data_IF_130314937302
#
_entry.id   IF_130314937302
#
_cell.length_a   1.000
_cell.length_b   1.000
_cell.length_c   1.000
_cell.angle_alpha   90.00
_cell.angle_beta   90.00
_cell.angle_gamma   90.00
#
_symmetry.space_group_name_H-M   'P 1'
#
loop_
_entity.id
_entity.type
_entity.pdbx_description
1 polymer ?
#
# COMPACT_ATOMS: atom_id res chain seq x y z
N UNK A 1 -14.76 -14.74 -15.34
CA UNK A 1 -14.91 -13.64 -14.00
C UNK A 1 -14.14 -12.27 -15.12
N UNK A 2 -15.02 -11.33 -15.27
CA UNK A 2 -14.63 -10.13 -15.70
C UNK A 2 -13.68 -9.31 -14.77
N UNK A 3 -12.76 -8.57 -15.69
CA UNK A 3 -11.70 -8.36 -14.71
C UNK A 3 -11.81 -6.98 -14.31
N UNK A 4 -12.92 -6.34 -14.33
CA UNK A 4 -13.29 -4.97 -13.97
C UNK A 4 -14.77 -4.44 -13.02
N UNK A 5 -14.51 -5.67 -12.41
CA UNK A 5 -15.83 -5.25 -11.58
C UNK A 5 -15.62 -4.90 -10.29
N UNK A 6 -14.82 -4.11 -9.59
CA UNK A 6 -15.19 -3.40 -8.46
C UNK A 6 -16.28 -3.35 -8.09
N UNK A 7 -16.76 -4.47 -6.69
CA UNK A 7 -17.77 -4.39 -5.92
C UNK A 7 -18.23 -3.33 -5.12
N UNK A 8 -19.19 -2.41 -5.49
CA UNK A 8 -19.34 -1.00 -5.05
C UNK A 8 -19.68 -1.47 -3.53
N UNK A 9 -18.68 -1.47 -2.73
CA UNK A 9 -18.45 -1.34 -1.09
C UNK A 9 -17.46 0.00 -1.37
N UNK A 10 -18.27 1.33 -1.07
CA UNK A 10 -17.66 2.49 -0.66
C UNK A 10 -16.35 2.42 -0.35
N UNK A 11 -15.40 2.39 -1.32
CA UNK A 11 -14.21 2.93 -1.09
C UNK A 11 -13.49 3.61 -0.04
N UNK A 12 -13.30 2.90 1.12
CA UNK A 12 -12.97 3.68 2.20
C UNK A 12 -11.73 3.34 2.52
N UNK A 13 -11.14 4.41 2.19
CA UNK A 13 -9.93 4.26 3.29
C UNK A 13 -9.58 4.03 4.52
N UNK A 14 -9.10 2.64 4.42
CA UNK A 14 -8.39 1.90 5.92
C UNK A 14 -8.11 2.55 6.41
N UNK A 15 -7.41 2.25 7.61
CA UNK A 15 -6.22 2.44 8.60
C UNK A 15 -5.39 1.85 8.23
N UNK A 16 -3.88 1.92 8.42
CA UNK A 16 -2.61 0.67 8.06
C UNK A 16 -3.19 0.04 9.53
N UNK A 17 -2.85 -0.86 10.01
CA UNK A 17 -3.08 -1.44 11.19
C UNK A 17 -2.07 -2.60 11.06
N UNK A 18 -1.83 -3.31 12.21
CA UNK A 18 -0.70 -4.62 12.41
C UNK A 18 -1.36 -5.75 11.62
N UNK A 19 -2.76 -5.88 11.58
CA UNK A 19 -3.31 -6.50 11.11
C UNK A 19 -3.01 -6.40 9.12
N UNK A 20 -3.31 -5.48 8.99
CA UNK A 20 -2.77 -4.83 7.33
C UNK A 20 -1.49 -5.31 7.11
N UNK A 21 -0.31 -4.86 7.88
CA UNK A 21 0.80 -5.33 7.77
C UNK A 21 0.98 -6.99 7.66
N UNK A 22 0.74 -7.50 8.88
CA UNK A 22 0.41 -9.14 8.90
C UNK A 22 -0.14 -9.36 7.36
N UNK A 23 -0.71 -9.45 7.41
CA UNK A 23 -2.16 -9.47 5.47
C UNK A 23 -0.42 -9.03 4.35
N UNK A 24 0.03 -8.14 4.37
CA UNK A 24 1.20 -7.66 3.27
C UNK A 24 2.29 -8.71 3.46
N UNK A 25 2.82 -9.59 4.81
CA UNK A 25 3.84 -10.31 4.91
C UNK A 25 2.82 -11.56 4.31
N UNK A 26 2.28 -12.14 4.70
CA UNK A 26 1.21 -13.80 4.22
C UNK A 26 1.23 -13.46 2.78
N UNK A 27 1.11 -12.00 1.97
CA UNK A 27 1.08 -12.25 0.29
C UNK A 27 2.48 -12.38 0.18
N UNK A 28 3.23 -11.81 0.72
CA UNK A 28 4.86 -11.93 -0.10
C UNK A 28 5.65 -13.17 0.32
N UNK A 29 5.04 -13.82 1.87
CA UNK A 29 5.45 -15.64 1.89
C UNK A 29 5.02 -15.85 1.06
N UNK A 30 3.67 -16.28 0.69
CA UNK A 30 2.98 -17.15 -0.38
C UNK A 30 3.87 -17.11 -2.23
N UNK A 31 3.64 -15.58 -2.34
CA UNK A 31 4.24 -15.48 -3.13
C UNK A 31 5.78 -15.62 -3.89
N UNK A 32 6.48 -16.06 -2.76
CA UNK A 32 7.86 -16.25 -2.37
C UNK A 32 7.76 -17.91 -2.75
N UNK A 33 6.78 -18.46 -1.80
CA UNK A 33 7.00 -20.04 -2.04
C UNK A 33 6.64 -20.30 -2.81
N UNK A 34 5.35 -19.64 -3.90
CA UNK A 34 4.88 -20.19 -5.19
C UNK A 34 5.93 -19.86 -6.06
N UNK A 35 6.99 -18.62 -6.01
CA UNK A 35 8.11 -18.74 -7.24
C UNK A 35 9.01 -20.08 -6.65
N UNK A 36 9.40 -20.34 -5.27
CA UNK A 36 10.54 -21.26 -5.07
C UNK A 36 9.68 -23.19 -5.60
N UNK A 37 8.65 -23.20 -5.65
CA UNK A 37 8.22 -24.20 -6.12
C UNK A 37 8.27 -23.80 -7.71
N UNK A 38 7.63 -23.16 -8.60
CA UNK A 38 7.95 -22.80 -9.83
C UNK A 38 9.03 -23.09 -10.70
N UNK A 39 10.19 -22.63 -9.84
CA UNK A 39 12.16 -22.70 -9.80
C UNK A 39 12.46 -24.06 -9.75
N UNK A 40 11.78 -24.74 -8.44
CA UNK A 40 12.20 -26.26 -8.51
C UNK A 40 11.72 -27.08 -9.77
N UNK A 41 10.11 -27.06 -9.78
CA UNK A 41 9.36 -27.35 -11.17
C UNK A 41 9.93 -27.31 -12.66
N UNK A 42 10.27 -25.68 -13.06
CA UNK A 42 10.43 -25.46 -14.18
C UNK A 42 11.90 -24.69 -14.39
N UNK A 43 12.94 -25.36 -14.57
CA UNK A 43 13.99 -24.61 -14.96
C UNK A 43 14.52 -24.00 -15.89
N UNK A 44 13.28 -23.77 -16.73
CA UNK A 44 13.34 -23.28 -18.41
C UNK A 44 12.20 -22.32 -18.58
N UNK A 45 11.17 -21.97 -17.51
CA UNK A 45 10.01 -21.28 -18.16
C UNK A 45 10.37 -20.03 -16.92
N UNK A 46 10.91 -18.75 -17.10
CA UNK A 46 10.33 -18.03 -16.13
C UNK A 46 8.99 -17.46 -16.74
N UNK A 47 8.10 -17.84 -16.05
CA UNK A 47 6.62 -17.45 -15.87
C UNK A 47 7.03 -15.95 -15.54
N UNK A 48 6.25 -15.00 -16.36
CA UNK A 48 6.24 -13.78 -16.58
C UNK A 48 5.14 -13.50 -15.37
N UNK A 49 5.93 -13.15 -13.92
CA UNK A 49 4.71 -12.74 -12.99
C UNK A 49 4.26 -11.17 -13.71
N UNK A 50 3.13 -11.04 -13.92
CA UNK A 50 2.46 -10.04 -14.39
C UNK A 50 2.62 -9.03 -13.47
N UNK A 51 3.66 -8.11 -14.05
CA UNK A 51 4.66 -7.33 -12.93
C UNK A 51 3.64 -5.49 -13.17
N UNK A 52 2.34 -6.04 -12.30
CA UNK A 52 1.18 -4.47 -12.14
C UNK A 52 2.83 -3.69 -12.16
N UNK A 53 1.75 -2.92 -12.68
CA UNK A 53 2.99 -1.27 -12.72
C UNK A 53 1.60 -0.31 -11.99
N UNK A 54 2.80 0.79 -10.82
CA UNK A 54 2.00 1.39 -10.42
C UNK A 54 1.17 2.50 -11.29
N UNK A 55 0.17 2.92 -10.27
CA UNK A 55 -1.08 3.73 -11.27
C UNK A 55 -0.56 5.32 -11.54
N UNK A 56 -0.37 5.76 -12.78
CA UNK A 56 -0.17 6.83 -13.15
C UNK A 56 -0.31 7.92 -12.32
N UNK A 57 -2.31 8.16 -11.99
CA UNK A 57 -2.96 9.10 -11.01
C UNK A 57 -2.48 8.94 -9.78
N UNK A 58 -2.17 7.41 -9.38
CA UNK A 58 -1.64 7.62 -7.58
C UNK A 58 -0.59 7.70 -7.52
N UNK A 59 0.51 8.67 -8.74
CA UNK A 59 1.62 8.79 -8.04
C UNK A 59 2.24 9.83 -6.49
N UNK A 60 3.11 9.38 -6.28
CA UNK A 60 3.43 10.58 -5.34
C UNK A 60 3.51 11.48 -4.84
N UNK A 61 3.03 12.73 -4.18
CA UNK A 61 3.04 14.17 -4.15
C UNK A 61 1.89 14.53 -5.58
N UNK A 62 0.88 13.30 -6.33
CA UNK A 62 0.22 14.27 -6.95
C UNK A 62 -1.48 13.66 -6.06
N UNK A 63 -2.12 14.94 -6.62
CA UNK A 63 -3.49 15.02 -6.01
C UNK A 63 -4.27 13.77 -6.56
N UNK A 64 -5.14 13.29 -5.06
CA UNK A 64 -5.89 12.23 -5.55
C UNK A 64 -7.13 12.19 -6.16
N UNK A 65 -7.29 11.73 -7.68
CA UNK A 65 -8.43 11.98 -8.17
C UNK A 65 -9.59 11.65 -7.40
N UNK A 66 -10.67 12.44 -7.86
CA UNK A 66 -12.10 12.59 -7.20
C UNK A 66 -12.32 11.28 -7.21
N UNK A 67 -12.32 10.55 -8.11
CA UNK A 67 -13.12 8.96 -8.60
C UNK A 67 -12.80 8.00 -7.55
N UNK A 68 -11.86 8.32 -6.24
CA UNK A 68 -11.72 6.99 -5.61
C UNK A 68 -12.10 7.66 -4.02
N UNK A 69 -13.05 8.83 -4.57
CA UNK A 69 -13.68 9.01 -3.81
C UNK A 69 -13.14 10.68 -2.56
N UNK A 70 -14.28 10.52 -1.58
CA UNK A 70 -13.77 11.37 -0.24
C UNK A 70 -12.94 11.05 0.86
N UNK A 71 -12.17 11.73 1.25
CA UNK A 71 -11.04 11.44 2.22
C UNK A 71 -11.91 11.78 3.59
N UNK A 72 -12.50 10.90 4.57
CA UNK A 72 -12.76 11.29 5.50
C UNK A 72 -11.66 12.05 6.33
N UNK A 73 -12.24 13.30 7.19
CA UNK A 73 -11.32 14.15 8.13
C UNK A 73 -10.45 13.47 9.23
N UNK A 74 -10.82 12.16 9.70
CA UNK A 74 -10.57 11.31 10.34
C UNK A 74 -9.17 10.56 10.42
N UNK A 75 -9.61 10.36 8.57
CA UNK A 75 -8.22 9.59 7.95
C UNK A 75 -7.06 10.41 7.04
N UNK A 76 -7.37 11.97 7.33
CA UNK A 76 -6.15 12.94 6.92
C UNK A 76 -4.88 12.93 7.87
N UNK A 77 -3.33 12.45 7.19
CA UNK A 77 -2.71 12.52 7.69
C UNK A 77 -2.23 11.26 8.78
N UNK A 78 -3.65 9.85 8.43
CA UNK A 78 -2.98 8.98 9.15
C UNK A 78 -2.26 7.92 8.49
N UNK A 79 -1.32 7.08 8.70
CA UNK A 79 -1.48 6.02 8.03
C UNK A 79 -2.52 5.07 7.48
N UNK A 80 -2.59 5.08 6.04
CA UNK A 80 -3.72 4.15 5.45
C UNK A 80 -3.37 3.18 4.76
N UNK A 81 -4.07 1.93 4.49
CA UNK A 81 -3.38 0.96 3.45
C UNK A 81 -3.33 1.52 2.10
N UNK A 82 -2.35 0.93 1.13
CA UNK A 82 -2.25 1.47 -0.34
C UNK A 82 -3.42 1.16 -1.30
N UNK A 83 -4.28 2.03 -1.65
CA UNK A 83 -5.31 1.61 -2.68
C UNK A 83 -4.86 0.96 -4.26
N UNK A 84 -3.85 1.37 -4.21
CA UNK A 84 -3.02 0.81 -6.20
C UNK A 84 -2.54 -0.24 -5.64
N UNK A 85 -3.33 -1.25 -6.65
CA UNK A 85 -2.94 -2.86 -6.55
C UNK A 85 -1.96 -3.08 -6.38
N UNK A 86 -0.64 -2.27 -7.21
CA UNK A 86 0.74 -2.60 -7.04
C UNK A 86 1.08 -2.77 -5.94
N UNK A 87 1.23 -1.62 -5.09
CA UNK A 87 1.57 -1.84 -3.73
C UNK A 87 0.90 -2.48 -2.43
N UNK A 88 -0.04 -4.00 -3.06
CA UNK A 88 -0.83 -4.96 -2.63
C UNK A 88 0.35 -5.82 -1.73
N UNK A 89 1.54 -6.60 -2.35
CA UNK A 89 2.69 -7.30 -2.09
C UNK A 89 3.87 -6.41 -1.55
N UNK A 90 3.31 -4.78 -1.14
CA UNK A 90 4.42 -4.24 -0.74
C UNK A 90 4.14 -3.68 0.78
N UNK A 91 5.76 -3.64 1.30
CA UNK A 91 5.58 -2.88 2.69
C UNK A 91 5.82 -1.66 3.33
N UNK A 92 4.15 -1.36 2.52
CA UNK A 92 4.35 0.28 2.35
C UNK A 92 2.65 0.86 2.94
N UNK A 93 3.13 1.62 3.21
CA UNK A 93 1.34 2.66 3.73
C UNK A 93 1.48 3.89 2.99
N UNK A 94 0.37 4.24 3.07
CA UNK A 94 -0.25 5.85 1.98
C UNK A 94 -0.35 6.67 3.77
N UNK A 95 -0.31 7.79 2.97
CA UNK A 95 -1.38 9.03 3.76
C UNK A 95 -1.49 10.13 3.27
N UNK A 96 -2.58 10.54 3.36
CA UNK A 96 -3.26 11.55 2.64
C UNK A 96 -3.25 12.77 3.41
N UNK A 97 -3.08 14.08 2.80
CA UNK A 97 -3.35 15.12 3.61
C UNK A 97 -4.31 16.40 3.03
N UNK A 98 -4.91 17.02 3.50
CA UNK A 98 -5.90 18.19 3.96
C UNK A 98 -5.90 18.54 1.81
N UNK A 99 -5.14 18.82 1.41
CA UNK A 99 -5.19 19.21 -0.07
C UNK A 99 -4.98 17.40 -0.90
N UNK A 100 -5.62 16.24 -0.55
CA UNK A 100 -5.63 15.25 -0.86
C UNK A 100 -4.27 14.82 -1.86
N UNK A 101 -3.11 15.22 -1.04
CA UNK A 101 -1.95 15.15 -1.53
C UNK A 101 -1.48 13.49 -1.25
N UNK A 102 -0.96 12.66 -2.06
CA UNK A 102 -0.41 11.10 -1.79
C UNK A 102 0.73 11.26 -1.27
N UNK A 103 1.03 10.72 -0.52
CA UNK A 103 2.11 10.60 0.53
C UNK A 103 2.44 8.92 0.20
N UNK A 104 3.48 8.32 0.31
CA UNK A 104 3.86 6.81 0.58
C UNK A 104 4.97 6.42 1.31
N UNK A 105 5.17 6.07 2.18
CA UNK A 105 6.36 5.60 3.42
C UNK A 105 6.21 3.80 3.40
N UNK A 106 7.56 3.28 3.61
CA UNK A 106 7.94 2.01 3.59
C UNK A 106 7.41 1.30 5.34
N UNK A 107 6.46 0.40 5.37
CA UNK A 107 6.17 -0.36 6.81
C UNK A 107 7.29 -1.33 7.38
N UNK A 108 8.80 -1.15 6.55
CA UNK A 108 9.90 -1.62 7.34
C UNK A 108 10.04 -0.58 8.83
N UNK A 109 10.63 -1.35 9.64
CA UNK A 109 11.08 -1.02 10.85
C UNK A 109 12.86 0.14 10.58
N UNK A 110 12.86 1.08 10.68
CA UNK A 110 14.18 1.67 10.43
C UNK A 110 15.18 1.58 11.55
N UNK A 111 16.01 1.65 11.44
CA UNK A 111 17.09 0.94 13.27
C UNK A 111 16.12 0.52 13.91
N UNK A 112 15.71 -0.94 13.02
CA UNK A 112 15.12 -2.44 14.33
C UNK A 112 13.99 -1.72 14.84
N UNK A 113 13.35 -0.53 15.55
CA UNK A 113 12.94 -0.13 16.09
C UNK A 113 12.03 0.54 16.37
N UNK A 114 12.33 1.74 14.91
CA UNK A 114 11.19 2.55 14.47
C UNK A 114 10.31 1.84 13.49
N UNK A 115 9.13 1.23 13.72
CA UNK A 115 8.37 0.77 12.79
C UNK A 115 7.01 1.50 12.44
N UNK A 116 6.24 1.15 11.33
CA UNK A 116 5.40 2.46 11.04
C UNK A 116 4.33 2.42 12.01
N UNK A 117 4.33 1.70 13.09
CA UNK A 117 3.16 2.04 14.29
C UNK A 117 3.92 2.62 15.06
N UNK A 118 5.19 3.19 15.42
CA UNK A 118 6.01 4.04 16.32
C UNK A 118 5.33 5.33 16.38
N UNK A 119 4.71 6.02 17.65
CA UNK A 119 4.29 7.11 17.90
C UNK A 119 5.08 8.78 17.06
N UNK A 120 6.33 8.47 17.13
CA UNK A 120 7.28 9.57 17.30
C UNK A 120 7.39 9.32 15.42
N UNK A 121 7.73 8.56 14.97
CA UNK A 121 7.38 8.32 13.43
C UNK A 121 6.18 8.57 12.74
N UNK A 122 4.69 8.52 13.11
CA UNK A 122 3.74 9.04 13.06
C UNK A 122 3.65 10.37 13.26
N UNK A 123 3.99 10.90 14.02
CA UNK A 123 3.93 12.70 14.36
C UNK A 123 5.16 12.62 13.75
N UNK A 124 6.39 12.85 13.52
CA UNK A 124 7.16 13.30 12.06
C UNK A 124 6.58 13.22 10.67
N UNK A 125 5.88 12.19 10.70
CA UNK A 125 5.16 11.65 9.07
C UNK A 125 4.17 12.78 8.98
N UNK A 126 3.24 13.36 9.93
CA UNK A 126 2.67 14.29 9.80
C UNK A 126 2.79 15.67 10.28
N UNK A 127 3.58 15.97 10.57
CA UNK A 127 4.68 17.31 10.68
C UNK A 127 4.68 17.05 8.61
N UNK A 128 5.36 16.11 8.52
CA UNK A 128 5.78 16.04 6.78
C UNK A 128 4.84 16.71 5.94
N UNK A 129 3.85 16.01 6.21
CA UNK A 129 2.65 15.95 5.08
C UNK A 129 1.57 17.18 5.21
N UNK A 130 1.82 18.09 6.53
CA UNK A 130 0.44 19.17 6.73
C UNK A 130 0.32 20.24 6.06
N UNK A 131 1.15 19.96 4.77
CA UNK A 131 0.70 21.25 3.95
C UNK A 131 -0.59 21.83 3.47
#
# INVERSE_FOLDING_TARGET
MDPLFWPSETNSFRRFTPESLAAIEERIAEKKKQQAKVNQENKDQAVEEDKLTPQLDLKTCKKLPSLYGDVPVELIGEPLEDIDPYYSDHKTFMVINKRRTIFRFTATPALCIVGPFNPVRRAAIKILTHS
#
